data_IF_761722488761
#
_entry.id   IF_761722488761
#
_cell.length_a   1.000
_cell.length_b   1.000
_cell.length_c   1.000
_cell.angle_alpha   90.00
_cell.angle_beta   90.00
_cell.angle_gamma   90.00
#
_symmetry.space_group_name_H-M   'P 1'
#
loop_
_entity.id
_entity.type
_entity.pdbx_description
1 polymer ?
#
# COMPACT_ATOMS: atom_id res chain seq x y z
N UNK A 1 0.22 11.30 -2.61
CA UNK A 1 0.40 12.51 -2.51
C UNK A 1 1.76 13.17 -1.82
N UNK A 2 2.14 14.35 -1.79
CA UNK A 2 3.56 14.80 -1.24
C UNK A 2 3.58 14.40 0.34
N UNK A 3 2.51 14.43 1.49
CA UNK A 3 2.88 13.84 2.63
C UNK A 3 2.38 12.12 2.67
N UNK A 4 3.23 11.77 3.63
CA UNK A 4 3.02 10.14 3.96
C UNK A 4 1.59 9.60 4.19
N UNK A 5 1.06 9.93 5.19
CA UNK A 5 -0.40 9.90 5.47
C UNK A 5 -1.24 9.80 4.46
N UNK A 6 -1.22 11.45 3.26
CA UNK A 6 -2.07 11.13 2.36
C UNK A 6 -1.58 10.17 1.12
N UNK A 7 -0.52 9.55 1.18
CA UNK A 7 -0.17 8.17 -0.04
C UNK A 7 -0.55 7.53 0.64
N UNK A 8 -0.30 7.16 2.05
CA UNK A 8 -0.89 5.65 2.93
C UNK A 8 -2.43 5.77 2.94
N UNK A 9 -3.42 6.97 2.61
CA UNK A 9 -5.12 6.83 2.68
C UNK A 9 -5.31 6.69 1.23
N UNK A 10 -4.85 7.44 0.10
CA UNK A 10 -4.66 6.92 -1.71
C UNK A 10 -4.32 5.42 -1.19
N UNK A 11 -3.33 4.84 -1.04
CA UNK A 11 -2.92 3.57 -1.27
C UNK A 11 -3.94 2.56 -0.67
N UNK A 12 -4.55 2.93 0.55
CA UNK A 12 -5.61 2.16 1.46
C UNK A 12 -6.80 2.13 0.32
N UNK A 13 -7.29 3.49 -0.43
CA UNK A 13 -8.51 3.67 -1.16
C UNK A 13 -8.27 2.13 -2.38
N UNK A 14 -6.86 2.11 -2.97
CA UNK A 14 -7.09 1.44 -4.26
C UNK A 14 -6.86 0.20 -3.65
N UNK A 15 -6.49 -0.45 -2.76
CA UNK A 15 -6.61 -2.07 -2.11
C UNK A 15 -8.05 -2.40 -1.73
N UNK A 16 -8.76 -1.65 -1.16
CA UNK A 16 -9.62 -1.71 -0.85
C UNK A 16 -10.68 -1.63 -1.81
N UNK A 17 -10.60 -1.26 -2.79
CA UNK A 17 -11.14 -0.80 -3.96
C UNK A 17 -11.24 -2.14 -4.89
N UNK A 18 -10.06 -2.52 -4.82
CA UNK A 18 -9.68 -3.67 -5.72
C UNK A 18 -10.19 -5.06 -4.95
N UNK A 19 -10.09 -5.24 -3.67
CA UNK A 19 -10.80 -6.36 -2.22
C UNK A 19 -12.55 -6.27 -3.06
N UNK A 20 -13.15 -4.72 -2.62
CA UNK A 20 -14.80 -4.90 -3.19
C UNK A 20 -14.58 -5.38 -4.63
N UNK A 21 -14.26 -5.16 -5.40
CA UNK A 21 -14.44 -5.72 -7.33
C UNK A 21 -13.75 -6.93 -7.04
N UNK A 22 -13.32 -7.52 -6.33
CA UNK A 22 -12.89 -9.15 -6.19
C UNK A 22 -13.68 -9.99 -5.78
N UNK A 23 -14.15 -9.46 -4.65
CA UNK A 23 -15.68 -9.63 -4.11
C UNK A 23 -16.81 -9.68 -4.96
N UNK A 24 -17.07 -8.70 -5.65
CA UNK A 24 -18.04 -8.18 -6.41
C UNK A 24 -17.67 -9.76 -7.77
N UNK A 25 -17.39 -9.69 -8.15
CA UNK A 25 -16.49 -11.03 -9.15
C UNK A 25 -16.71 -12.13 -8.74
N UNK A 26 -15.98 -12.59 -7.36
CA UNK A 26 -16.16 -13.79 -6.81
C UNK A 26 -16.32 -13.67 -5.50
N UNK A 27 -17.32 -14.21 -4.71
CA UNK A 27 -17.62 -14.33 -3.46
C UNK A 27 -16.55 -14.94 -2.58
N UNK A 28 -15.98 -14.39 -1.69
CA UNK A 28 -14.57 -15.12 -0.87
C UNK A 28 -13.66 -15.32 -1.97
N UNK A 29 -13.55 -14.63 -3.02
CA UNK A 29 -12.48 -14.48 -3.99
C UNK A 29 -11.00 -14.11 -2.78
N UNK A 30 -9.86 -14.91 -2.39
CA UNK A 30 -8.55 -14.74 -1.91
C UNK A 30 -8.27 -13.46 -2.29
N UNK A 31 -8.24 -12.70 -1.10
CA UNK A 31 -7.36 -11.07 -2.13
C UNK A 31 -6.37 -11.01 -0.51
N UNK A 32 -5.46 -10.30 -0.86
CA UNK A 32 -3.96 -9.85 0.12
C UNK A 32 -3.86 -8.15 -0.09
N UNK A 33 -3.78 -7.80 0.87
CA UNK A 33 -3.78 -6.47 1.11
C UNK A 33 -2.17 -6.24 0.60
N UNK A 34 -1.75 -5.50 -0.61
CA UNK A 34 -0.30 -5.43 -1.31
C UNK A 34 0.10 -4.40 -1.56
N UNK A 35 1.23 -3.95 -1.13
CA UNK A 35 1.60 -2.50 -1.43
C UNK A 35 3.09 -2.37 -2.01
N UNK A 36 3.10 -1.75 -3.22
CA UNK A 36 4.46 -1.61 -3.81
C UNK A 36 4.93 -0.01 -4.15
N UNK A 37 4.27 0.45 -2.67
CA UNK A 37 4.27 2.29 -2.50
C UNK A 37 6.24 2.70 -2.49
N UNK A 38 6.61 3.84 -3.70
CA UNK A 38 7.51 4.29 -3.23
C UNK A 38 7.73 5.83 -3.13
N UNK A 39 8.71 6.36 -2.64
CA UNK A 39 9.41 7.87 -2.23
C UNK A 39 9.70 8.43 -3.75
N UNK A 40 9.36 9.65 -4.17
CA UNK A 40 9.35 9.92 -5.90
C UNK A 40 10.58 11.38 -5.47
N UNK A 41 12.08 11.42 -5.96
CA UNK A 41 12.29 12.15 -5.95
C UNK A 41 12.66 13.20 -6.58
N UNK A 42 11.64 14.36 -6.01
CA UNK A 42 11.19 15.44 -7.37
C UNK A 42 12.19 16.32 -7.71
N UNK A 43 13.71 16.30 -7.19
CA UNK A 43 14.99 16.97 -7.78
C UNK A 43 15.15 16.21 -8.65
N UNK A 44 15.32 14.57 -9.00
CA UNK A 44 16.22 13.94 -9.66
C UNK A 44 15.12 13.06 -10.59
N UNK A 45 13.68 13.27 -10.72
CA UNK A 45 12.70 12.31 -11.06
C UNK A 45 12.54 11.50 -10.69
N UNK A 46 12.92 11.06 -9.69
CA UNK A 46 13.03 8.89 -9.86
C UNK A 46 12.46 8.53 -8.45
N UNK A 47 12.19 7.49 -8.85
CA UNK A 47 11.59 6.73 -8.09
C UNK A 47 12.67 5.63 -7.00
N UNK A 48 12.39 6.80 -5.65
CA UNK A 48 13.60 6.01 -4.68
C UNK A 48 13.16 4.93 -3.85
N UNK A 49 13.80 4.26 -4.16
CA UNK A 49 13.42 2.79 -2.71
C UNK A 49 14.37 3.26 -1.55
N UNK A 50 14.37 2.58 -1.07
CA UNK A 50 14.87 2.57 0.52
C UNK A 50 15.38 3.72 1.28
N UNK A 51 14.39 4.58 1.08
CA UNK A 51 14.45 6.15 1.58
C UNK A 51 13.94 5.93 3.32
N UNK A 52 13.84 6.59 4.06
CA UNK A 52 13.15 6.60 5.53
C UNK A 52 11.56 6.90 5.15
N UNK A 53 11.10 7.39 4.20
CA UNK A 53 9.79 7.75 3.96
C UNK A 53 9.30 6.18 3.42
N UNK A 54 9.82 5.84 2.71
CA UNK A 54 9.55 4.14 2.03
C UNK A 54 9.39 3.26 3.01
N UNK A 55 10.63 3.32 4.10
CA UNK A 55 10.38 2.68 4.95
C UNK A 55 8.90 2.73 5.95
N UNK A 56 8.81 4.27 6.38
CA UNK A 56 7.92 4.54 7.33
C UNK A 56 6.53 4.25 6.21
N UNK A 57 6.41 3.73 5.43
CA UNK A 57 4.77 3.58 4.28
C UNK A 57 4.98 1.86 4.23
N UNK A 58 6.05 1.36 4.12
CA UNK A 58 6.04 0.07 4.28
C UNK A 58 5.72 -0.83 6.06
N UNK A 59 5.87 0.34 6.58
CA UNK A 59 5.47 -0.53 8.08
C UNK A 59 4.50 -0.30 8.30
N UNK A 60 3.85 0.72 7.89
CA UNK A 60 2.19 1.26 8.13
C UNK A 60 1.17 0.23 7.65
N UNK A 61 1.58 -0.43 5.94
CA UNK A 61 0.92 -1.05 5.47
C UNK A 61 0.40 -2.47 6.29
N UNK A 62 1.37 -3.37 6.68
CA UNK A 62 1.30 -4.46 7.34
C UNK A 62 0.19 -4.29 8.49
N UNK A 63 0.39 -3.06 8.96
CA UNK A 63 -0.19 -2.42 10.46
C UNK A 63 -2.19 -2.57 10.27
N UNK A 64 -2.06 -1.51 8.77
CA UNK A 64 -3.75 -2.09 8.18
C UNK A 64 -4.04 -2.80 7.83
N UNK A 65 -3.30 -4.21 6.96
CA UNK A 65 -3.70 -5.08 6.74
C UNK A 65 -4.11 -6.29 7.75
N UNK A 66 -3.37 -6.25 9.10
CA UNK A 66 -3.77 -6.39 10.37
C UNK A 66 -5.64 -5.84 10.59
N UNK A 67 -5.58 -5.02 10.70
CA UNK A 67 -6.81 -4.27 11.31
C UNK A 67 -7.68 -4.77 9.86
N UNK A 68 -7.58 -5.13 8.56
CA UNK A 68 -8.58 -5.78 7.86
C UNK A 68 -9.04 -7.08 7.89
N UNK A 69 -7.75 -7.76 8.67
CA UNK A 69 -7.51 -9.27 8.82
C UNK A 69 -7.51 -10.19 7.66
N UNK A 70 -6.53 -9.26 6.72
CA UNK A 70 -6.18 -9.82 5.42
C UNK A 70 -4.21 -10.11 5.59
N UNK A 71 -4.23 -10.96 4.80
CA UNK A 71 -2.61 -11.29 4.66
C UNK A 71 -1.92 -9.90 4.06
N UNK A 72 -0.54 -9.69 4.19
CA UNK A 72 -0.01 -8.70 3.71
C UNK A 72 0.96 -8.54 3.00
N UNK A 73 1.51 -8.13 1.74
CA UNK A 73 2.54 -8.05 0.84
C UNK A 73 2.87 -6.45 0.67
N UNK A 74 4.21 -7.06 1.10
CA UNK A 74 4.97 -5.17 0.95
C UNK A 74 6.71 -5.78 0.69
N UNK A 75 7.22 -5.00 -0.44
CA UNK A 75 8.01 -4.84 -1.15
C UNK A 75 9.03 -4.14 -0.30
N UNK A 76 10.41 -4.82 -0.03
CA UNK A 76 11.34 -4.52 0.79
C UNK A 76 11.19 -4.49 2.72
N UNK A 77 10.42 -5.53 2.75
CA UNK A 77 10.41 -6.01 4.85
C UNK A 77 11.60 -7.16 4.69
#
# INVERSE_FOLDING_TARGET
PVTLAGTLVTHNAEVLGGIVLAQLAEKGCPCIYGSSTTAFDLRRAAATVGTPECALINSAVPALARFYELPSYVAGA
#
